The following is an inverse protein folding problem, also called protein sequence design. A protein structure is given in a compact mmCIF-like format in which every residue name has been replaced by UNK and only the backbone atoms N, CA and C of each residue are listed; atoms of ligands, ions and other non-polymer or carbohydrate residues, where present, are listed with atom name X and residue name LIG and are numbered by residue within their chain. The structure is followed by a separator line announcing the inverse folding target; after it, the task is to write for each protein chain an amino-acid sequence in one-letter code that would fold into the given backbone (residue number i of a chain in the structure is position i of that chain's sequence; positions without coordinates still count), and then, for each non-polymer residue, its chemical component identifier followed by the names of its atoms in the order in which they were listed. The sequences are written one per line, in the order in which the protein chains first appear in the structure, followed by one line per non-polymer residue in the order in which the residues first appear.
data_IF_784699056591
#
_entry.id   IF_784699056591
#
_cell.length_a   1.000
_cell.length_b   1.000
_cell.length_c   1.000
_cell.angle_alpha   90.00
_cell.angle_beta   90.00
_cell.angle_gamma   90.00
#
_symmetry.space_group_name_H-M   'P 1'
#
loop_
_entity.id
_entity.type
_entity.pdbx_description
1 polymer ?
#
# COMPACT_ATOMS: atom_id res chain seq x y z
N UNK A 1 15.61 13.34 -11.84
CA UNK A 1 14.28 11.97 -12.19
C UNK A 1 13.43 12.39 -10.83
N UNK A 2 12.10 12.67 -10.97
CA UNK A 2 11.63 12.50 -9.97
C UNK A 2 11.07 11.06 -9.07
N UNK A 3 11.65 11.33 -7.86
CA UNK A 3 11.63 10.15 -7.26
C UNK A 3 10.12 9.36 -6.97
N UNK A 4 9.94 8.50 -7.23
CA UNK A 4 8.77 7.22 -6.40
C UNK A 4 8.09 7.57 -5.45
N UNK A 5 7.03 8.00 -5.26
CA UNK A 5 6.40 8.20 -3.90
C UNK A 5 5.32 6.97 -3.66
N UNK A 6 5.36 6.59 -2.28
CA UNK A 6 4.87 5.40 -2.02
C UNK A 6 4.54 5.86 -0.41
N UNK A 7 2.80 5.50 -0.17
CA UNK A 7 1.94 5.73 0.56
C UNK A 7 2.02 4.36 1.14
N UNK A 8 2.77 4.58 3.16
CA UNK A 8 2.51 2.92 3.38
C UNK A 8 1.53 3.55 4.94
N UNK A 9 0.76 2.73 4.55
CA UNK A 9 -0.55 2.99 5.76
C UNK A 9 -0.69 1.11 6.24
N UNK A 10 -0.27 1.60 8.01
CA UNK A 10 -0.66 0.52 9.15
C UNK A 10 -0.46 1.22 10.17
N UNK A 11 -1.61 0.80 11.44
CA UNK A 11 -1.77 1.40 12.68
C UNK A 11 -0.63 1.15 13.75
N UNK A 12 0.43 0.35 12.95
CA UNK A 12 1.30 -0.18 14.08
C UNK A 12 2.58 0.91 13.77
N UNK A 13 3.45 1.83 14.31
CA UNK A 13 4.08 2.65 14.69
C UNK A 13 5.66 1.52 13.94
N UNK A 14 5.21 0.04 14.37
CA UNK A 14 6.79 -1.03 14.70
C UNK A 14 6.85 -1.30 12.75
N UNK A 15 5.50 -1.64 12.54
CA UNK A 15 5.31 -1.98 10.98
C UNK A 15 5.85 -1.45 9.70
N UNK A 16 5.42 0.21 9.93
CA UNK A 16 5.59 1.10 9.31
C UNK A 16 7.55 1.71 9.22
N UNK A 17 7.83 1.51 10.38
CA UNK A 17 9.29 1.48 10.48
C UNK A 17 9.90 0.70 10.19
N UNK A 18 9.59 -0.79 10.18
CA UNK A 18 10.32 -2.06 9.42
C UNK A 18 10.03 -1.74 8.09
N UNK A 19 8.90 -1.02 7.28
CA UNK A 19 8.91 -0.92 5.95
C UNK A 19 9.74 0.07 5.23
N UNK A 20 9.53 1.22 6.09
CA UNK A 20 10.28 2.27 5.90
C UNK A 20 12.17 1.94 5.93
N UNK A 21 12.50 1.26 6.97
CA UNK A 21 13.73 0.72 6.62
C UNK A 21 14.40 -0.46 5.61
N UNK A 22 13.40 -0.97 5.69
CA UNK A 22 13.40 -2.04 4.17
C UNK A 22 13.71 -0.93 2.62
N UNK A 23 12.43 0.18 2.70
CA UNK A 23 12.53 0.98 1.12
C UNK A 23 13.19 2.05 0.93
N UNK A 24 13.90 2.33 2.39
CA UNK A 24 14.57 3.60 2.18
C UNK A 24 16.18 2.96 1.48
N UNK A 25 16.48 1.70 1.15
CA UNK A 25 17.44 1.18 0.16
C UNK A 25 17.46 1.85 -1.35
N UNK A 26 16.13 2.26 -1.32
CA UNK A 26 15.31 2.31 -2.90
C UNK A 26 15.57 3.58 -3.08
N UNK A 27 15.14 4.46 -4.08
CA UNK A 27 15.17 5.80 -3.96
C UNK A 27 13.72 6.23 -4.54
N UNK A 28 12.90 5.99 -2.83
CA UNK A 28 11.46 6.00 -3.12
C UNK A 28 10.80 7.57 -2.11
N UNK A 29 10.02 8.26 -2.06
CA UNK A 29 9.69 9.31 -1.21
C UNK A 29 8.57 8.63 -0.11
N UNK A 30 9.03 8.33 0.69
CA UNK A 30 7.87 7.70 1.89
C UNK A 30 7.41 8.58 2.61
N UNK A 31 5.30 8.04 2.79
CA UNK A 31 4.61 8.81 3.02
C UNK A 31 3.71 7.89 3.92
N UNK A 32 3.88 8.50 5.21
CA UNK A 32 2.91 7.31 6.07
C UNK A 32 1.41 7.91 6.63
N UNK A 33 0.68 6.80 6.69
CA UNK A 33 -0.97 7.12 7.51
C UNK A 33 -1.03 5.82 8.54
N UNK A 34 -1.68 5.92 9.36
CA UNK A 34 -1.63 5.05 10.28
C UNK A 34 -3.43 4.93 10.89
N UNK A 35 -4.05 5.20 9.98
CA UNK A 35 -5.40 5.21 9.84
C UNK A 35 -6.38 5.07 8.44
N UNK A 36 -7.70 4.67 8.54
CA UNK A 36 -7.79 4.85 7.00
C UNK A 36 -8.24 6.14 6.58
N UNK A 37 -8.74 6.66 7.46
CA UNK A 37 -9.11 8.54 7.19
C UNK A 37 -7.94 8.88 6.78
N UNK A 38 -6.98 9.11 7.46
CA UNK A 38 -5.54 9.52 6.96
C UNK A 38 -5.47 9.19 6.17
N UNK A 39 -5.33 7.96 5.75
CA UNK A 39 -4.67 7.09 4.27
C UNK A 39 -5.15 7.86 2.86
N UNK A 40 -6.83 7.89 3.19
CA UNK A 40 -7.18 8.40 2.24
C UNK A 40 -7.05 10.29 1.76
N UNK A 41 -6.98 10.70 3.09
CA UNK A 41 -6.59 11.85 2.91
C UNK A 41 -5.43 12.48 2.26
N UNK A 42 -4.01 11.53 2.68
CA UNK A 42 -2.86 11.51 2.00
C UNK A 42 -3.15 10.83 0.75
N UNK A 43 -3.43 9.90 0.40
CA UNK A 43 -3.90 9.62 -1.20
C UNK A 43 -4.09 10.55 -1.73
N UNK A 44 -5.32 11.40 -1.63
CA UNK A 44 -5.32 12.58 -2.37
C UNK A 44 -4.38 13.43 -2.53
N UNK A 45 -4.47 13.72 -1.24
CA UNK A 45 -2.97 15.09 -1.03
C UNK A 45 -1.56 14.67 -1.92
N UNK A 46 -0.93 13.57 -1.62
CA UNK A 46 0.45 13.38 -1.94
C UNK A 46 0.20 12.61 -3.38
N UNK A 47 -0.95 12.21 -3.81
CA UNK A 47 -0.88 10.98 -5.31
C UNK A 47 0.27 10.58 -5.22
N UNK A 48 0.50 9.57 -4.64
CA UNK A 48 1.65 8.67 -4.85
C UNK A 48 1.65 7.58 -5.76
N UNK A 49 2.37 7.39 -6.27
CA UNK A 49 2.80 6.25 -7.38
C UNK A 49 2.31 4.65 -6.94
N UNK A 50 2.60 3.97 -6.04
CA UNK A 50 2.14 3.03 -4.85
C UNK A 50 1.76 3.28 -3.99
N UNK A 51 0.50 2.42 -3.14
CA UNK A 51 0.24 2.22 -2.15
C UNK A 51 0.09 0.99 -1.12
N UNK A 52 1.00 0.74 -0.29
CA UNK A 52 0.92 -0.19 0.60
C UNK A 52 0.55 -0.32 1.60
N UNK A 53 -0.96 -1.00 1.73
CA UNK A 53 -2.13 -0.77 2.64
C UNK A 53 -2.37 -2.38 3.26
N UNK A 54 -2.13 -2.12 5.17
CA UNK A 54 -2.67 -2.67 5.91
C UNK A 54 -3.88 -3.15 6.02
N UNK A 55 -4.71 -4.39 6.07
CA UNK A 55 -6.29 -4.82 5.71
C UNK A 55 -6.84 -4.62 7.16
N UNK A 56 -6.20 -4.90 8.48
CA UNK A 56 -6.84 -4.57 9.45
C UNK A 56 -6.98 -3.09 10.60
N UNK A 57 -7.17 -2.27 10.19
CA UNK A 57 -6.97 -1.28 11.05
C UNK A 57 -8.53 -0.41 11.86
N UNK A 58 -8.43 -0.10 12.99
CA UNK A 58 -9.67 0.55 13.42
C UNK A 58 -10.67 0.98 12.50
N UNK A 59 -12.12 1.27 12.90
CA UNK A 59 -12.69 1.88 12.17
C UNK A 59 -13.27 1.71 11.02
N UNK A 60 -11.99 2.12 9.94
CA UNK A 60 -12.00 1.93 8.70
C UNK A 60 -10.92 0.84 8.34
N UNK A 61 -11.27 -0.26 7.43
CA UNK A 61 -10.35 -1.16 6.56
C UNK A 61 -9.75 -1.15 5.82
N UNK A 62 -8.80 -1.80 5.48
CA UNK A 62 -8.15 -1.37 3.86
C UNK A 62 -8.85 -1.64 3.12
N UNK A 63 -9.91 -2.85 2.96
CA UNK A 63 -10.91 -2.51 1.91
C UNK A 63 -11.46 -1.50 1.50
N UNK A 64 -12.19 -0.90 2.68
CA UNK A 64 -13.31 0.00 2.88
C UNK A 64 -11.70 1.50 2.26
N UNK A 65 -10.89 1.65 2.50
CA UNK A 65 -9.41 2.77 2.24
C UNK A 65 -9.77 2.39 1.01
N UNK A 66 -9.58 1.48 0.15
CA UNK A 66 -9.11 0.78 -1.10
C UNK A 66 -10.61 1.22 -2.36
N UNK A 67 -11.23 0.91 -1.56
CA UNK A 67 -13.21 1.36 -2.66
C UNK A 67 -12.95 2.62 -2.48
N UNK A 68 -13.20 3.80 -1.49
CA UNK A 68 -12.70 5.09 -1.74
C UNK A 68 -11.45 6.10 -2.17
N UNK A 69 -10.57 5.38 -2.72
CA UNK A 69 -9.60 5.47 -3.46
C UNK A 69 -9.51 5.21 -4.88
N UNK A 70 -10.05 4.73 -5.07
CA UNK A 70 -11.00 3.89 -6.55
C UNK A 70 -11.94 4.85 -7.13
N UNK A 71 -12.62 5.42 -6.27
CA UNK A 71 -13.69 6.72 -6.35
C UNK A 71 -12.95 7.47 -7.54
N UNK A 72 -12.29 8.00 -7.33
CA UNK A 72 -11.30 9.21 -8.09
C UNK A 72 -10.69 8.34 -9.00
N UNK A 73 -11.01 8.71 -10.01
CA UNK A 73 -10.87 8.43 -12.12
C UNK A 73 -9.31 8.67 -11.50
N UNK A 74 -8.65 9.45 -11.22
CA UNK A 74 -6.85 9.85 -11.20
C UNK A 74 -6.23 8.96 -10.66
N UNK A 75 -6.93 8.35 -9.02
CA UNK A 75 -6.75 6.78 -8.44
C UNK A 75 -6.73 5.83 -9.17
N UNK A 76 -7.52 4.88 -10.40
CA UNK A 76 -7.55 4.37 -10.80
C UNK A 76 -6.48 3.15 -10.97
N UNK A 77 -5.16 4.02 -11.86
CA UNK A 77 -4.36 2.69 -12.19
C UNK A 77 -3.02 3.11 -11.26
N UNK A 78 -3.40 4.03 -9.96
CA UNK A 78 -2.75 3.72 -8.29
C UNK A 78 -2.24 1.92 -8.35
N UNK A 79 -1.29 0.88 -8.49
CA UNK A 79 -1.10 0.47 -7.42
C UNK A 79 -1.38 0.18 -6.23
N UNK A 80 -2.21 -0.98 -5.68
CA UNK A 80 -2.52 -0.92 -3.75
C UNK A 80 -2.52 -2.01 -4.10
N UNK A 81 -1.16 -2.44 -2.98
CA UNK A 81 -0.57 -3.66 -2.45
C UNK A 81 -1.06 -3.58 -0.97
N UNK A 82 -2.19 -4.76 -0.89
CA UNK A 82 -2.44 -5.54 0.50
C UNK A 82 -1.57 -6.16 1.36
N UNK A 83 -1.35 -5.75 2.43
CA UNK A 83 -0.53 -6.64 3.52
C UNK A 83 -1.42 -7.25 4.65
N UNK A 84 -1.82 -8.35 4.08
CA UNK A 84 -2.49 -9.44 5.10
C UNK A 84 -1.45 -10.16 5.89
N UNK A 85 -2.65 -10.46 6.78
CA UNK A 85 -1.76 -11.40 8.14
C UNK A 85 -2.11 -12.89 7.24
N UNK A 86 -1.34 -13.75 7.20
CA UNK A 86 -1.46 -15.92 7.35
C UNK A 86 -2.65 -16.32 7.22
N UNK A 87 -3.34 -17.13 6.45
CA UNK A 87 -4.13 -17.50 7.16
C UNK A 87 -5.76 -16.86 6.75
N UNK A 88 -5.55 -15.93 6.23
CA UNK A 88 -6.86 -14.87 5.90
C UNK A 88 -7.10 -14.69 4.35
N UNK A 89 -7.40 -16.19 3.92
CA UNK A 89 -7.94 -16.29 2.59
C UNK A 89 -8.84 -15.50 2.03
N UNK A 90 -9.68 -15.19 3.08
CA UNK A 90 -11.14 -14.71 2.21
C UNK A 90 -10.28 -12.99 2.06
N UNK A 91 -9.90 -12.62 2.74
CA UNK A 91 -8.83 -11.36 2.95
C UNK A 91 -8.66 -11.07 1.21
N UNK A 92 -7.63 -12.05 1.14
CA UNK A 92 -7.42 -11.88 -0.39
C UNK A 92 -8.19 -11.57 -1.65
N UNK A 93 -9.29 -12.19 -1.28
CA UNK A 93 -10.33 -11.93 -2.56
C UNK A 93 -11.47 -10.83 -2.40
N UNK A 94 -11.81 -10.74 -1.04
CA UNK A 94 -12.00 -9.24 -0.78
C UNK A 94 -11.24 -7.82 -1.00
N UNK A 95 -10.28 -7.95 -0.86
CA UNK A 95 -9.01 -7.27 -1.39
C UNK A 95 -9.50 -7.31 -2.93
N UNK A 96 -9.10 -8.01 -3.62
CA UNK A 96 -9.36 -7.65 -4.96
C UNK A 96 -11.02 -7.54 -5.83
N UNK A 97 -11.66 -7.71 -4.68
CA UNK A 97 -13.19 -7.18 -5.35
C UNK A 97 -13.36 -5.54 -4.46
N UNK A 98 -12.32 -4.99 -3.87
CA UNK A 98 -12.62 -3.70 -3.58
C UNK A 98 -11.53 -3.08 -4.15
N UNK A 99 -10.55 -3.79 -5.31
CA UNK A 99 -10.07 -2.79 -6.29
C UNK A 99 -8.15 -2.81 -6.22
N UNK A 100 -8.01 -3.64 -5.36
CA UNK A 100 -6.51 -3.73 -5.21
C UNK A 100 -5.62 -4.03 -6.28
N UNK A 101 -4.16 -4.22 -6.38
CA UNK A 101 -4.11 -4.71 -7.41
C UNK A 101 -3.18 -6.03 -7.38
N UNK A 102 -2.42 -6.49 -5.66
CA UNK A 102 -2.12 -7.38 -5.50
C UNK A 102 -2.06 -7.28 -3.95
N UNK A 103 -1.12 -8.53 -3.11
CA UNK A 103 -1.20 -8.90 -1.59
C UNK A 103 0.10 -9.40 -1.21
N UNK A 104 0.07 -8.66 -0.21
CA UNK A 104 1.75 -9.64 0.69
C UNK A 104 1.18 -9.95 1.84
N UNK A 105 1.60 -11.00 2.11
CA UNK A 105 0.96 -11.57 3.21
C UNK A 105 1.97 -11.43 4.48
N UNK A 106 1.94 -11.00 5.77
CA UNK A 106 2.54 -10.85 6.54
C UNK A 106 2.95 -12.44 7.43
N UNK A 107 4.20 -12.38 8.06
CA UNK A 107 5.25 -11.74 7.71
C UNK A 107 6.10 -12.05 6.42
N UNK A 108 6.28 -10.69 5.74
CA UNK A 108 6.95 -11.15 4.50
C UNK A 108 8.45 -10.44 4.87
N UNK A 109 9.29 -10.83 3.84
CA UNK A 109 11.09 -10.64 3.60
C UNK A 109 11.07 -9.42 3.34
N UNK A 110 12.35 -8.88 3.09
CA UNK A 110 12.75 -7.85 2.54
C UNK A 110 12.51 -8.00 1.06
N UNK A 111 13.07 -8.93 0.63
CA UNK A 111 13.05 -9.48 -0.91
C UNK A 111 11.82 -9.21 -1.20
N UNK A 112 11.17 -10.07 -0.72
CA UNK A 112 9.40 -10.04 -1.16
C UNK A 112 9.05 -8.98 -1.41
N UNK A 113 8.99 -7.91 -0.62
CA UNK A 113 8.21 -6.73 -0.39
C UNK A 113 9.42 -6.02 -1.63
N UNK A 114 10.34 -6.01 -2.04
CA UNK A 114 11.46 -5.15 -2.44
C UNK A 114 11.14 -5.74 -4.07
N UNK A 115 10.61 -6.66 -3.80
CA UNK A 115 10.52 -7.40 -5.31
C UNK A 115 9.65 -7.21 -5.96
N UNK A 116 7.92 -6.98 -5.08
CA UNK A 116 7.01 -7.16 -5.43
C UNK A 116 6.69 -5.31 -6.12
N UNK A 117 6.94 -4.48 -4.90
CA UNK A 117 7.01 -2.93 -5.42
C UNK A 117 7.89 -2.68 -7.13
N UNK A 118 9.00 -3.19 -6.57
CA UNK A 118 9.73 -2.99 -7.67
C UNK A 118 9.20 -3.34 -9.40
N UNK A 119 8.38 -4.32 -9.21
CA UNK A 119 7.23 -5.16 -10.05
C UNK A 119 6.39 -3.80 -10.83
N UNK A 120 6.00 -3.44 -9.77
CA UNK A 120 4.62 -2.56 -10.16
C UNK A 120 5.24 -1.39 -10.86
N UNK A 121 6.48 -0.65 -9.89
CA UNK A 121 7.11 0.69 -10.61
C UNK A 121 7.77 0.82 -11.36
N UNK A 122 8.46 -0.43 -11.94
CA UNK A 122 9.36 -0.74 -13.17
C UNK A 122 8.77 -0.71 -14.51
N UNK A 123 7.42 -0.98 -14.07
CA UNK A 123 6.75 -0.84 -15.66
C UNK A 123 6.13 0.29 -15.87
N UNK A 124 5.92 1.39 -14.95
CA UNK A 124 5.82 2.66 -15.89
C UNK A 124 7.00 3.30 -16.45
N UNK A 125 7.96 3.04 -16.85
CA UNK A 125 9.14 2.98 -17.49
C UNK A 125 9.23 3.55 -18.28
N UNK A 126 8.51 2.47 -19.73
CA UNK A 126 8.15 2.25 -20.66
C UNK A 126 7.55 3.60 -21.00
#
# INVERSE_FOLDING_TARGET
MPRKKILLVDDSNTVLMMERMILNKGSYDLVTAKDGSEAVERAFAERPDLILLDVIMPRMNGFEVCRKIREDDGMKGVPIIMVTTRGEGENVENGFQSGCSDYITKPFSSLELLTKIESYLAEEKR
#
